data_IF_331892422033
#
_entry.id   IF_331892422033
#
_cell.length_a   1.000
_cell.length_b   1.000
_cell.length_c   1.000
_cell.angle_alpha   90.00
_cell.angle_beta   90.00
_cell.angle_gamma   90.00
#
_symmetry.space_group_name_H-M   'P 1'
#
loop_
_entity.id
_entity.type
_entity.pdbx_description
1 polymer ?
#
# COMPACT_ATOMS: atom_id res chain seq x y z
N UNK A 1 81.94 -65.26 -8.79
CA UNK A 1 81.89 -64.67 -10.36
C UNK A 1 82.69 -62.95 -10.38
N UNK A 2 84.10 -63.44 -10.33
CA UNK A 2 85.29 -63.25 -11.45
C UNK A 2 84.26 -63.23 -12.58
N UNK A 3 85.17 -62.17 -13.29
CA UNK A 3 86.02 -61.84 -14.33
C UNK A 3 86.14 -60.68 -15.05
N UNK A 4 86.93 -59.66 -15.12
CA UNK A 4 88.67 -59.93 -15.47
C UNK A 4 88.49 -59.60 -16.86
N UNK A 5 89.22 -58.92 -17.35
CA UNK A 5 89.67 -58.70 -18.81
C UNK A 5 89.13 -57.58 -19.70
N UNK A 6 89.82 -57.06 -20.74
CA UNK A 6 91.11 -56.87 -20.96
C UNK A 6 91.34 -55.38 -21.77
N UNK A 7 92.35 -54.93 -21.83
CA UNK A 7 93.24 -53.92 -22.27
C UNK A 7 93.44 -53.77 -23.76
N UNK A 8 93.12 -52.96 -24.66
CA UNK A 8 94.36 -52.44 -25.74
C UNK A 8 93.91 -51.28 -26.80
N UNK A 9 95.00 -50.59 -26.36
CA UNK A 9 95.63 -49.89 -27.87
C UNK A 9 94.86 -48.49 -28.11
N UNK A 10 95.71 -47.34 -28.42
CA UNK A 10 95.78 -46.42 -29.05
C UNK A 10 96.23 -46.46 -30.23
N UNK A 11 95.44 -46.09 -31.17
CA UNK A 11 96.20 -45.57 -32.19
C UNK A 11 95.52 -44.07 -33.00
N UNK A 12 96.36 -42.79 -32.93
CA UNK A 12 96.84 -41.49 -34.14
C UNK A 12 95.82 -41.29 -34.52
N UNK A 13 95.60 -39.95 -35.05
CA UNK A 13 94.88 -39.08 -35.41
C UNK A 13 95.11 -38.97 -36.81
N UNK A 14 94.24 -38.73 -37.79
CA UNK A 14 94.79 -37.36 -38.78
C UNK A 14 93.43 -36.42 -38.65
N UNK A 15 93.84 -34.94 -37.85
CA UNK A 15 93.52 -33.79 -38.11
C UNK A 15 92.81 -32.98 -39.46
N UNK A 16 92.11 -33.63 -39.76
CA UNK A 16 91.63 -33.24 -41.23
C UNK A 16 90.43 -33.18 -41.04
N UNK A 17 89.14 -33.67 -40.03
CA UNK A 17 87.64 -33.66 -39.74
C UNK A 17 87.79 -32.00 -39.41
N UNK A 18 88.36 -32.32 -38.02
CA UNK A 18 88.32 -30.89 -37.59
C UNK A 18 88.12 -29.76 -37.82
N UNK A 19 88.83 -29.60 -38.68
CA UNK A 19 89.43 -27.91 -39.71
C UNK A 19 88.24 -28.11 -40.78
N UNK A 20 87.93 -29.24 -41.35
CA UNK A 20 86.63 -29.28 -41.74
C UNK A 20 85.31 -28.52 -41.42
N UNK A 21 85.23 -28.66 -39.92
CA UNK A 21 84.10 -27.99 -39.25
C UNK A 21 84.17 -27.32 -38.86
N UNK A 22 85.61 -26.28 -38.52
CA UNK A 22 86.29 -24.82 -38.22
C UNK A 22 85.60 -23.79 -39.54
N UNK A 23 86.25 -24.50 -40.67
CA UNK A 23 85.83 -23.72 -41.70
C UNK A 23 84.56 -23.64 -42.16
N UNK A 24 83.93 -24.47 -42.11
CA UNK A 24 82.27 -24.17 -41.64
C UNK A 24 81.85 -23.58 -40.94
N UNK A 25 82.18 -23.18 -39.73
CA UNK A 25 81.87 -21.96 -38.96
C UNK A 25 82.08 -20.91 -38.98
N UNK A 26 83.29 -20.78 -40.27
CA UNK A 26 83.69 -19.37 -40.23
C UNK A 26 83.30 -18.92 -41.35
N UNK A 27 82.41 -19.49 -42.23
CA UNK A 27 81.63 -18.82 -43.65
C UNK A 27 80.22 -18.61 -43.49
N UNK A 28 79.71 -19.06 -42.25
CA UNK A 28 78.25 -18.79 -41.79
C UNK A 28 78.71 -17.43 -40.88
N UNK A 29 78.05 -16.30 -41.96
CA UNK A 29 78.17 -14.89 -41.51
C UNK A 29 77.30 -14.45 -39.96
N UNK A 30 77.76 -14.32 -39.45
CA UNK A 30 76.84 -14.11 -37.85
C UNK A 30 75.47 -13.58 -38.63
N UNK A 31 74.32 -13.64 -38.29
CA UNK A 31 73.20 -12.56 -38.61
C UNK A 31 73.77 -11.92 -37.76
N UNK A 32 74.10 -10.10 -38.09
CA UNK A 32 74.02 -9.00 -37.87
C UNK A 32 72.81 -8.84 -37.61
N UNK A 33 72.19 -9.12 -36.13
CA UNK A 33 71.23 -8.71 -35.53
C UNK A 33 70.40 -7.39 -35.45
N UNK A 34 70.01 -7.22 -37.24
CA UNK A 34 69.68 -5.86 -36.95
C UNK A 34 68.15 -5.35 -36.82
N UNK A 35 68.18 -4.71 -35.78
CA UNK A 35 67.03 -4.11 -35.33
C UNK A 35 65.93 -3.82 -35.76
N UNK A 36 66.00 -3.29 -37.16
CA UNK A 36 65.41 -2.71 -38.50
C UNK A 36 64.64 -3.94 -39.09
N UNK A 37 65.64 -5.22 -38.83
CA UNK A 37 64.81 -6.26 -39.83
C UNK A 37 63.87 -7.00 -39.08
N UNK A 38 63.75 -6.21 -37.50
CA UNK A 38 63.30 -7.52 -36.71
C UNK A 38 61.48 -6.32 -36.65
N UNK A 39 62.07 -5.01 -36.44
CA UNK A 39 60.49 -4.26 -36.94
C UNK A 39 59.62 -4.26 -37.92
N UNK A 40 60.16 -4.82 -39.14
CA UNK A 40 59.59 -5.35 -40.81
C UNK A 40 58.96 -6.16 -40.26
N UNK A 41 58.43 -7.05 -39.69
CA UNK A 41 58.13 -8.55 -39.45
C UNK A 41 56.34 -8.21 -38.73
N UNK A 42 55.55 -8.16 -39.35
CA UNK A 42 54.39 -8.07 -39.19
C UNK A 42 54.02 -8.96 -38.35
N UNK A 43 54.29 -10.16 -37.93
CA UNK A 43 54.36 -10.91 -36.32
C UNK A 43 54.79 -10.37 -35.99
N UNK A 44 55.97 -9.81 -35.42
CA UNK A 44 56.53 -8.83 -33.79
C UNK A 44 55.47 -7.70 -33.88
N UNK A 45 55.05 -6.63 -34.86
CA UNK A 45 54.51 -5.55 -34.69
C UNK A 45 52.57 -6.46 -34.12
N UNK A 46 52.03 -7.71 -34.77
CA UNK A 46 51.01 -7.98 -34.28
C UNK A 46 51.48 -8.43 -32.66
N UNK A 47 52.38 -8.86 -32.11
CA UNK A 47 52.71 -9.78 -31.22
C UNK A 47 52.84 -8.07 -30.11
N UNK A 48 53.49 -7.08 -30.44
CA UNK A 48 54.24 -6.08 -29.66
C UNK A 48 52.42 -5.16 -29.40
N UNK A 49 51.47 -5.09 -30.21
CA UNK A 49 50.11 -4.54 -30.45
C UNK A 49 49.46 -5.75 -29.13
N UNK A 50 49.48 -7.05 -29.34
CA UNK A 50 48.69 -7.67 -28.75
C UNK A 50 49.48 -7.50 -27.13
N UNK A 51 50.56 -7.35 -26.90
CA UNK A 51 51.44 -7.11 -25.69
C UNK A 51 50.79 -6.06 -24.93
N UNK A 52 50.91 -5.20 -25.83
CA UNK A 52 50.15 -3.53 -25.42
C UNK A 52 49.27 -3.81 -25.08
N UNK A 53 47.93 -4.10 -25.72
CA UNK A 53 46.29 -4.03 -25.51
C UNK A 53 46.28 -5.09 -23.89
N UNK A 54 47.16 -6.17 -24.06
CA UNK A 54 46.90 -7.07 -23.01
C UNK A 54 47.00 -6.10 -21.74
N UNK A 55 48.80 -5.48 -21.57
CA UNK A 55 48.96 -4.28 -20.71
C UNK A 55 47.94 -3.34 -19.99
N UNK A 56 47.24 -3.03 -21.32
CA UNK A 56 46.13 -1.89 -20.87
C UNK A 56 45.16 -2.86 -19.83
N UNK A 57 44.71 -3.39 -20.52
CA UNK A 57 43.59 -4.34 -20.01
C UNK A 57 43.51 -4.86 -18.68
N UNK A 58 44.83 -5.06 -18.68
CA UNK A 58 45.60 -5.69 -16.84
C UNK A 58 45.73 -4.46 -16.43
N UNK A 59 46.13 -3.55 -16.46
CA UNK A 59 46.32 -2.18 -15.89
C UNK A 59 44.81 -1.55 -15.55
N UNK A 60 44.13 -1.42 -16.54
CA UNK A 60 42.28 -1.15 -15.93
C UNK A 60 41.72 -1.97 -15.41
N UNK A 61 41.68 -3.38 -15.55
CA UNK A 61 41.43 -4.43 -14.45
C UNK A 61 42.35 -4.54 -13.07
N UNK A 62 43.02 -4.57 -12.92
CA UNK A 62 43.93 -3.72 -11.51
C UNK A 62 43.37 -2.83 -10.89
N UNK A 63 43.24 -1.45 -11.84
CA UNK A 63 42.99 -0.46 -11.31
C UNK A 63 41.35 -1.02 -10.20
N UNK A 64 40.59 -1.02 -11.29
CA UNK A 64 38.95 -1.55 -11.04
C UNK A 64 39.07 -2.81 -10.07
N UNK A 65 39.77 -3.57 -10.00
CA UNK A 65 40.13 -4.74 -8.91
C UNK A 65 40.06 -4.10 -7.39
N UNK A 66 41.19 -2.96 -7.65
CA UNK A 66 41.50 -2.02 -6.24
C UNK A 66 40.32 -1.42 -5.55
N UNK A 67 39.18 -0.72 -6.63
CA UNK A 67 37.90 -0.15 -6.21
C UNK A 67 36.75 -0.38 -5.63
N UNK A 68 37.38 -2.09 -5.92
CA UNK A 68 36.28 -2.92 -4.66
C UNK A 68 36.37 -2.98 -3.75
N UNK A 69 35.21 -2.48 -2.44
CA UNK A 69 35.63 -2.81 -1.26
C UNK A 69 35.80 -4.82 -0.67
N UNK A 70 37.19 -5.09 -0.59
CA UNK A 70 37.25 -6.11 0.05
C UNK A 70 36.67 -7.37 1.68
N UNK A 71 35.30 -6.83 1.78
CA UNK A 71 34.79 -6.58 2.95
C UNK A 71 33.66 -7.53 2.66
N UNK A 72 33.40 -8.14 3.68
CA UNK A 72 32.85 -9.36 3.79
C UNK A 72 31.77 -9.24 5.11
N UNK A 73 30.54 -9.47 5.24
CA UNK A 73 29.66 -9.15 6.59
C UNK A 73 30.54 -10.40 7.52
N UNK A 74 30.18 -10.04 8.71
CA UNK A 74 30.92 -11.16 9.97
C UNK A 74 32.69 -10.46 10.14
N UNK A 75 33.50 -9.32 8.81
CA UNK A 75 34.77 -9.40 9.31
C UNK A 75 35.67 -8.46 10.38
N UNK A 76 36.54 -8.78 11.05
CA UNK A 76 36.79 -7.47 11.91
C UNK A 76 37.56 -6.46 11.23
N UNK A 77 37.26 -5.25 11.35
CA UNK A 77 38.01 -4.20 10.38
C UNK A 77 39.31 -3.93 11.07
N UNK A 78 40.22 -3.56 10.21
CA UNK A 78 41.65 -3.45 10.31
C UNK A 78 41.23 -1.78 10.29
N UNK A 79 40.77 -1.23 9.98
CA UNK A 79 40.95 0.81 10.07
C UNK A 79 39.15 0.86 10.61
N UNK A 80 39.57 2.50 11.09
CA UNK A 80 38.75 3.14 11.25
C UNK A 80 38.17 3.86 9.66
N UNK A 81 36.66 3.58 9.73
CA UNK A 81 36.55 4.45 8.63
C UNK A 81 35.17 5.79 9.01
N UNK A 82 35.14 6.87 8.29
CA UNK A 82 33.92 7.66 8.68
C UNK A 82 33.52 7.47 7.34
N UNK A 83 32.17 8.61 7.42
CA UNK A 83 31.63 9.12 6.21
C UNK A 83 32.06 10.07 5.97
N UNK A 84 31.97 10.20 4.49
CA UNK A 84 32.85 11.32 3.73
C UNK A 84 31.95 12.35 3.08
N UNK A 85 30.47 12.19 2.72
CA UNK A 85 29.23 13.05 2.38
C UNK A 85 27.95 13.25 3.61
N UNK A 86 27.31 14.12 3.19
CA UNK A 86 26.42 14.36 3.92
C UNK A 86 24.80 13.57 2.81
N UNK A 87 24.44 12.79 3.76
CA UNK A 87 23.48 12.14 2.90
C UNK A 87 22.52 11.73 3.46
N UNK A 88 20.95 12.03 3.02
CA UNK A 88 19.62 11.08 3.59
C UNK A 88 19.37 9.85 2.56
N UNK A 89 18.89 9.42 3.16
CA UNK A 89 18.39 7.73 2.84
C UNK A 89 16.94 7.58 3.66
N UNK A 90 15.97 7.15 2.51
CA UNK A 90 14.75 6.96 2.57
C UNK A 90 14.57 5.42 3.35
N UNK A 91 14.03 5.80 4.76
CA UNK A 91 13.56 4.60 5.33
C UNK A 91 12.67 3.60 4.60
N UNK A 92 12.89 3.09 4.10
CA UNK A 92 11.63 2.77 3.41
C UNK A 92 10.65 1.55 4.64
N UNK A 93 10.89 1.38 5.20
CA UNK A 93 10.39 0.57 6.46
C UNK A 93 9.48 0.87 7.33
N UNK A 94 9.87 1.79 7.78
CA UNK A 94 9.76 3.51 8.66
C UNK A 94 8.63 3.74 8.00
N UNK A 95 9.12 3.85 6.67
CA UNK A 95 7.81 5.30 5.39
C UNK A 95 6.87 3.50 5.50
N UNK A 96 7.24 2.57 4.79
CA UNK A 96 6.19 1.78 4.87
C UNK A 96 4.99 1.26 6.05
N UNK A 97 5.79 1.55 7.64
CA UNK A 97 5.27 1.17 8.72
C UNK A 97 3.92 2.52 8.90
N UNK A 98 4.91 3.14 8.85
CA UNK A 98 3.93 5.08 8.64
C UNK A 98 2.35 4.93 7.92
N UNK A 99 2.89 4.47 6.43
CA UNK A 99 1.55 4.39 5.75
C UNK A 99 0.58 3.40 6.28
N UNK A 100 0.94 2.40 6.85
CA UNK A 100 0.51 0.99 7.22
C UNK A 100 -0.32 1.37 8.64
N UNK A 101 0.20 2.58 9.93
CA UNK A 101 -0.29 3.17 10.43
C UNK A 101 -1.51 4.24 9.54
N UNK A 102 -1.20 4.89 9.00
CA UNK A 102 -1.54 6.10 7.96
C UNK A 102 -3.47 5.32 7.41
N UNK A 103 -3.35 4.02 6.68
CA UNK A 103 -4.44 3.48 6.26
C UNK A 103 -5.18 2.90 7.42
N UNK A 104 -4.78 2.11 8.06
CA UNK A 104 -5.34 1.54 9.37
C UNK A 104 -6.22 2.97 9.93
N UNK A 105 -5.33 4.01 10.08
CA UNK A 105 -6.34 5.23 10.82
C UNK A 105 -7.37 6.11 9.96
N UNK A 106 -7.43 5.65 8.61
CA UNK A 106 -8.33 6.10 7.81
C UNK A 106 -9.92 6.41 8.50
N UNK A 107 -10.63 7.25 7.84
CA UNK A 107 -11.78 7.09 8.54
C UNK A 107 -12.66 6.33 7.96
N UNK A 108 -13.34 5.30 7.99
CA UNK A 108 -14.48 4.99 7.60
C UNK A 108 -15.63 5.24 6.85
N UNK A 109 -15.84 4.93 5.49
CA UNK A 109 -16.57 5.73 4.91
C UNK A 109 -17.81 5.31 4.50
N UNK A 110 -19.55 6.05 4.72
CA UNK A 110 -20.16 5.43 5.01
C UNK A 110 -21.54 6.39 3.78
N UNK A 111 -22.49 5.23 3.46
CA UNK A 111 -23.20 5.96 1.94
C UNK A 111 -24.58 6.16 2.87
N UNK A 112 -25.57 6.28 2.69
CA UNK A 112 -27.12 6.67 2.97
C UNK A 112 -27.39 5.40 1.99
N UNK A 113 -28.57 4.47 2.71
CA UNK A 113 -29.09 3.59 1.86
C UNK A 113 -29.95 4.29 1.24
N UNK A 114 -29.75 4.94 0.35
CA UNK A 114 -31.08 5.29 -0.49
C UNK A 114 -32.18 4.34 -1.18
N UNK A 115 -31.95 2.99 -1.75
CA UNK A 115 -32.77 2.12 -2.05
C UNK A 115 -34.07 2.23 -0.38
N UNK A 116 -33.20 2.07 0.72
CA UNK A 116 -34.13 1.88 1.59
C UNK A 116 -35.51 3.09 2.42
N UNK A 117 -34.16 3.71 2.05
CA UNK A 117 -34.68 5.40 2.72
C UNK A 117 -35.73 5.61 1.40
N UNK A 118 -35.93 5.49 0.44
CA UNK A 118 -36.82 6.05 -0.60
C UNK A 118 -37.94 5.26 -0.25
N UNK A 119 -37.76 3.86 -0.25
CA UNK A 119 -38.52 2.92 -0.65
C UNK A 119 -39.61 3.37 0.72
N UNK A 120 -39.12 3.63 2.06
CA UNK A 120 -39.74 3.84 3.36
C UNK A 120 -40.12 5.24 2.89
N UNK A 121 -39.79 6.16 2.27
CA UNK A 121 -40.35 7.47 2.22
C UNK A 121 -41.46 7.16 1.90
N UNK A 122 -41.79 7.06 0.24
CA UNK A 122 -42.76 6.39 -0.55
C UNK A 122 -43.60 5.90 0.40
N UNK A 123 -43.77 4.75 0.78
CA UNK A 123 -44.39 3.90 1.84
C UNK A 123 -44.90 4.49 2.61
N UNK A 124 -44.35 5.61 3.31
CA UNK A 124 -44.89 6.16 4.50
C UNK A 124 -45.89 7.66 4.22
N UNK A 125 -45.05 8.25 2.67
CA UNK A 125 -46.13 9.32 2.08
C UNK A 125 -47.03 9.09 1.32
N UNK A 126 -47.10 7.63 0.54
CA UNK A 126 -48.65 7.68 0.28
C UNK A 126 -49.56 6.85 1.02
N UNK A 127 -49.61 7.04 2.40
CA UNK A 127 -49.95 6.18 3.46
C UNK A 127 -51.55 6.81 3.54
N UNK A 128 -51.60 8.18 3.87
CA UNK A 128 -52.93 8.95 4.61
C UNK A 128 -53.85 8.78 3.22
N UNK A 129 -53.69 9.27 2.07
CA UNK A 129 -54.28 8.73 0.95
C UNK A 129 -54.74 7.58 0.22
N UNK A 130 -54.09 7.16 0.75
CA UNK A 130 -54.44 4.96 0.37
C UNK A 130 -55.50 4.85 1.52
N UNK A 131 -55.44 5.62 2.57
CA UNK A 131 -56.03 5.42 4.38
C UNK A 131 -57.47 6.41 4.40
N UNK A 132 -57.49 7.51 2.77
CA UNK A 132 -58.68 8.36 3.04
C UNK A 132 -59.99 8.01 2.75
N UNK A 133 -60.89 8.34 3.85
CA UNK A 133 -61.97 7.67 3.58
C UNK A 133 -62.75 6.40 3.85
N UNK A 134 -61.46 5.89 4.58
CA UNK A 134 -61.37 4.51 5.37
C UNK A 134 -62.06 4.61 6.86
N UNK A 135 -62.85 3.78 7.13
CA UNK A 135 -63.33 3.78 8.57
C UNK A 135 -63.40 3.01 9.47
N UNK A 136 -62.74 1.56 8.29
CA UNK A 136 -62.68 -0.03 9.74
C UNK A 136 -60.97 -0.20 8.80
N UNK A 137 -60.83 -1.03 9.63
CA UNK A 137 -59.27 -1.85 9.19
C UNK A 137 -60.00 -2.61 8.22
N UNK A 138 -61.05 -3.25 7.74
CA UNK A 138 -61.77 -4.56 7.09
C UNK A 138 -61.83 -4.01 5.90
N UNK A 139 -62.17 -2.13 5.41
CA UNK A 139 -62.00 -1.83 4.31
C UNK A 139 -60.88 -1.56 3.54
N UNK A 140 -59.58 -1.24 4.57
CA UNK A 140 -58.33 -1.24 4.28
C UNK A 140 -57.48 -2.47 2.99
N UNK A 141 -56.86 -2.12 2.26
CA UNK A 141 -56.68 -3.32 1.33
C UNK A 141 -55.78 -4.19 2.01
N UNK A 142 -55.69 -5.58 2.00
CA UNK A 142 -54.96 -6.75 1.80
C UNK A 142 -53.36 -6.74 1.86
N UNK A 143 -52.99 -6.21 0.79
CA UNK A 143 -51.58 -5.46 0.47
C UNK A 143 -51.06 -4.31 1.57
N UNK A 144 -51.93 -3.10 2.00
CA UNK A 144 -51.62 -2.25 2.96
C UNK A 144 -51.44 -2.87 4.44
N UNK A 145 -52.25 -3.61 4.67
CA UNK A 145 -53.07 -4.18 6.33
C UNK A 145 -51.33 -5.34 6.39
N UNK A 146 -50.48 -6.16 5.29
CA UNK A 146 -49.46 -7.10 5.45
C UNK A 146 -48.38 -5.88 5.61
N UNK A 147 -48.02 -4.82 5.00
CA UNK A 147 -47.25 -3.86 5.07
C UNK A 147 -47.02 -3.16 6.59
N UNK A 148 -48.32 -3.04 7.16
CA UNK A 148 -48.31 -2.66 8.46
C UNK A 148 -49.02 -3.37 9.13
N UNK A 149 -48.33 -4.23 9.73
CA UNK A 149 -49.50 -5.20 10.40
C UNK A 149 -49.53 -4.71 12.14
N UNK A 150 -49.22 -3.50 12.50
CA UNK A 150 -49.36 -2.40 13.41
C UNK A 150 -50.19 -1.29 13.18
N UNK A 151 -50.95 -1.13 12.34
CA UNK A 151 -51.90 -0.23 12.01
C UNK A 151 -53.36 -1.23 12.76
N UNK A 152 -54.05 0.28 13.66
CA UNK A 152 -54.84 -0.08 14.76
C UNK A 152 -56.13 1.18 14.50
N UNK A 153 -57.66 0.88 14.66
CA UNK A 153 -58.33 1.54 14.44
C UNK A 153 -58.43 3.01 14.97
N UNK A 154 -57.76 3.21 15.91
CA UNK A 154 -57.16 4.68 16.53
C UNK A 154 -56.34 5.42 15.32
N UNK A 155 -55.03 4.16 15.11
CA UNK A 155 -54.30 5.22 13.80
C UNK A 155 -55.12 5.14 12.75
N UNK A 156 -55.81 4.04 12.26
CA UNK A 156 -56.31 4.48 10.83
C UNK A 156 -57.32 5.69 10.86
N UNK A 157 -57.88 5.92 12.22
CA UNK A 157 -58.86 7.12 12.10
C UNK A 157 -58.48 8.76 12.15
N UNK A 158 -56.72 8.58 12.68
CA UNK A 158 -56.26 9.57 12.32
C UNK A 158 -55.20 10.54 11.11
N UNK A 159 -54.67 8.72 10.50
CA UNK A 159 -54.58 8.68 9.27
C UNK A 159 -55.54 8.93 7.86
N UNK A 160 -56.83 8.39 7.74
CA UNK A 160 -58.16 8.76 7.62
C UNK A 160 -58.06 10.38 7.33
N UNK A 161 -58.22 11.05 8.35
CA UNK A 161 -58.57 12.07 8.65
C UNK A 161 -57.17 13.45 8.21
N UNK A 162 -55.96 12.62 8.36
CA UNK A 162 -55.19 13.61 7.13
C UNK A 162 -55.34 13.44 6.01
N UNK A 163 -55.60 12.13 5.77
CA UNK A 163 -55.55 12.08 4.10
C UNK A 163 -56.79 12.77 3.32
N UNK A 164 -57.61 13.25 4.20
CA UNK A 164 -59.09 13.65 3.56
C UNK A 164 -59.06 15.28 3.35
N UNK A 165 -58.02 15.53 4.12
CA UNK A 165 -57.39 17.22 4.31
C UNK A 165 -56.05 17.40 3.66
N UNK A 166 -56.28 18.42 2.30
CA UNK A 166 -54.89 18.51 1.56
C UNK A 166 -53.82 19.26 2.85
N UNK A 167 -54.13 20.23 3.80
CA UNK A 167 -53.40 20.72 4.32
C UNK A 167 -52.55 19.66 5.57
N UNK A 168 -53.57 18.97 5.86
CA UNK A 168 -52.87 17.66 6.89
C UNK A 168 -51.94 16.80 5.71
N UNK A 169 -52.37 16.77 4.45
CA UNK A 169 -51.58 16.04 3.74
C UNK A 169 -49.60 16.49 3.87
N UNK A 170 -50.19 18.06 3.15
CA UNK A 170 -48.87 18.67 3.21
C UNK A 170 -48.34 18.72 4.56
N UNK A 171 -48.54 18.64 5.61
CA UNK A 171 -47.89 18.80 7.05
C UNK A 171 -47.11 17.35 6.88
N UNK A 172 -48.52 15.86 6.38
CA UNK A 172 -47.41 15.39 6.78
C UNK A 172 -46.39 14.67 6.10
N UNK A 173 -46.32 14.96 4.87
CA UNK A 173 -45.25 14.90 3.91
C UNK A 173 -44.14 15.50 4.72
N UNK A 174 -43.79 16.89 4.86
CA UNK A 174 -42.97 17.42 5.76
C UNK A 174 -42.47 16.94 6.91
N UNK A 175 -43.68 15.91 7.93
CA UNK A 175 -42.93 15.00 8.81
C UNK A 175 -42.40 13.44 8.29
N UNK A 176 -42.51 13.38 7.26
CA UNK A 176 -42.00 12.11 7.11
C UNK A 176 -41.03 12.68 6.52
N UNK A 177 -40.66 14.14 5.66
CA UNK A 177 -39.36 14.05 4.95
C UNK A 177 -38.54 14.86 6.30
N UNK A 178 -38.69 15.21 7.36
CA UNK A 178 -37.91 15.33 8.29
C UNK A 178 -37.63 14.01 8.95
N UNK A 179 -38.43 13.30 9.57
CA UNK A 179 -37.61 11.80 9.86
C UNK A 179 -36.91 10.87 8.75
N UNK A 180 -37.05 11.20 8.04
CA UNK A 180 -36.55 10.24 6.88
C UNK A 180 -35.19 11.32 6.43
N UNK A 181 -35.08 12.36 6.13
CA UNK A 181 -33.98 13.07 5.37
C UNK A 181 -33.14 14.14 6.33
N UNK A 182 -33.74 13.94 7.46
CA UNK A 182 -33.26 14.78 8.68
C UNK A 182 -32.77 13.79 9.51
N UNK A 183 -33.95 12.98 10.55
CA UNK A 183 -33.41 12.48 11.68
C UNK A 183 -32.80 11.65 11.94
N UNK A 184 -33.11 10.04 10.22
CA UNK A 184 -32.60 9.01 10.56
C UNK A 184 -30.98 9.24 9.40
N UNK A 185 -30.95 10.66 9.13
CA UNK A 185 -29.47 11.23 8.86
C UNK A 185 -28.42 11.18 9.72
N UNK A 186 -29.08 12.04 10.57
CA UNK A 186 -28.06 12.58 11.79
C UNK A 186 -28.26 11.23 12.78
N UNK A 187 -29.24 10.67 12.60
CA UNK A 187 -28.83 9.40 14.57
C UNK A 187 -29.55 7.73 13.34
N UNK A 188 -28.17 7.72 12.69
CA UNK A 188 -28.99 6.51 11.74
C UNK A 188 -29.16 5.45 12.43
N UNK A 189 -29.78 4.42 11.94
CA UNK A 189 -29.75 3.04 12.15
C UNK A 189 -29.25 2.36 11.35
N UNK A 190 -28.14 1.49 12.69
CA UNK A 190 -27.26 0.78 12.08
C UNK A 190 -27.06 -0.94 12.84
N UNK A 191 -27.17 -1.55 11.94
CA UNK A 191 -27.33 -2.92 12.05
C UNK A 191 -26.27 -3.53 13.48
N UNK A 192 -26.55 -4.72 14.23
CA UNK A 192 -26.40 -4.96 15.37
C UNK A 192 -24.79 -5.37 15.44
N UNK A 193 -24.62 -6.09 14.00
CA UNK A 193 -23.29 -6.63 13.00
C UNK A 193 -22.07 -5.25 12.60
N UNK A 194 -22.58 -4.39 12.47
CA UNK A 194 -21.91 -3.39 11.69
C UNK A 194 -21.58 -1.83 13.22
N UNK A 195 -22.50 -2.00 14.19
CA UNK A 195 -22.69 -0.77 15.52
C UNK A 195 -21.59 -0.96 16.42
N UNK A 196 -20.83 -1.75 16.72
CA UNK A 196 -19.63 -1.72 17.69
C UNK A 196 -18.46 -1.37 16.85
N UNK A 197 -18.36 -1.55 14.91
CA UNK A 197 -17.48 -1.26 14.49
C UNK A 197 -17.74 0.21 14.25
N UNK A 198 -19.18 0.83 13.88
CA UNK A 198 -19.62 2.15 13.89
C UNK A 198 -19.02 3.16 14.68
N UNK A 199 -19.46 2.64 16.07
CA UNK A 199 -19.22 3.68 17.07
C UNK A 199 -17.60 3.84 17.83
N UNK A 200 -16.86 2.85 17.40
CA UNK A 200 -15.56 3.13 17.61
C UNK A 200 -14.52 3.43 16.89
N UNK A 201 -15.30 3.63 15.47
CA UNK A 201 -14.18 3.99 14.94
C UNK A 201 -14.58 5.65 13.89
N UNK A 202 -13.19 6.05 13.57
CA UNK A 202 -13.64 7.57 12.91
C UNK A 202 -14.43 6.89 11.37
N UNK A 203 -15.79 8.42 11.38
CA UNK A 203 -16.52 7.89 10.33
C UNK A 203 -17.07 9.11 9.69
N UNK A 204 -17.16 8.83 8.59
CA UNK A 204 -17.76 9.93 7.48
C UNK A 204 -19.10 9.45 6.52
N UNK A 205 -19.78 10.60 6.06
CA UNK A 205 -20.98 9.99 5.43
C UNK A 205 -20.51 10.53 3.93
N UNK A 206 -20.26 9.83 2.85
CA UNK A 206 -20.40 10.04 1.61
C UNK A 206 -21.55 10.67 0.77
N UNK A 207 -21.78 11.93 1.10
CA UNK A 207 -22.99 13.28 0.73
C UNK A 207 -22.68 13.20 -0.90
N UNK A 208 -23.72 12.64 -1.71
CA UNK A 208 -23.81 13.46 -3.34
C UNK A 208 -24.09 14.60 -3.28
N UNK A 209 -23.10 15.63 -3.66
CA UNK A 209 -23.98 16.96 -4.01
C UNK A 209 -24.82 16.63 -5.54
N UNK A 210 -25.58 18.12 -5.33
CA UNK A 210 -26.16 18.42 -6.75
C UNK A 210 -25.47 18.75 -8.04
N UNK A 211 -24.10 18.85 -8.03
CA UNK A 211 -23.51 18.79 -8.50
C UNK A 211 -22.86 17.44 -9.79
N UNK A 212 -23.52 16.58 -8.69
CA UNK A 212 -22.20 15.23 -9.08
C UNK A 212 -21.38 14.72 -8.29
N UNK A 213 -20.57 15.75 -7.67
CA UNK A 213 -19.49 15.53 -7.09
C UNK A 213 -19.86 14.71 -5.76
N UNK A 214 -19.02 14.13 -4.86
CA UNK A 214 -19.16 13.69 -2.97
C UNK A 214 -18.34 14.40 -2.67
N UNK A 215 -19.32 14.45 -1.33
CA UNK A 215 -18.39 15.24 -0.07
C UNK A 215 -18.45 14.43 1.26
N UNK A 216 -17.25 14.24 1.78
CA UNK A 216 -17.09 13.42 2.71
C UNK A 216 -17.64 14.51 3.83
N UNK A 217 -18.46 14.22 4.78
CA UNK A 217 -19.14 14.74 5.94
C UNK A 217 -19.10 14.06 7.37
N UNK A 218 -19.01 14.36 8.42
CA UNK A 218 -18.29 13.62 9.83
C UNK A 218 -19.51 13.54 10.33
N UNK A 219 -19.74 12.36 10.35
CA UNK A 219 -20.87 11.45 11.23
C UNK A 219 -21.28 12.20 12.64
N UNK A 220 -21.81 13.24 13.12
CA UNK A 220 -21.47 13.61 14.34
C UNK A 220 -22.69 12.72 15.23
N UNK A 221 -23.86 12.38 15.22
CA UNK A 221 -24.75 12.30 15.54
C UNK A 221 -24.55 10.70 16.58
N UNK A 222 -25.21 9.94 17.40
CA UNK A 222 -25.34 9.04 18.01
C UNK A 222 -25.96 7.88 17.00
N UNK A 223 -25.56 6.67 16.58
CA UNK A 223 -26.24 5.35 15.89
C UNK A 223 -26.78 4.90 17.14
N UNK A 224 -28.45 4.12 16.20
CA UNK A 224 -29.22 3.59 16.98
C UNK A 224 -29.11 1.65 16.81
N UNK A 225 -29.21 1.15 17.21
CA UNK A 225 -28.49 0.09 17.11
C UNK A 225 -29.73 -1.35 16.78
N UNK A 226 -30.23 -1.91 15.87
CA UNK A 226 -31.03 -2.47 15.51
C UNK A 226 -30.72 -3.82 15.84
N UNK A 227 -31.22 -4.06 16.73
CA UNK A 227 -31.72 -5.33 17.21
C UNK A 227 -33.02 -6.27 17.12
N UNK A 228 -32.72 -7.96 17.30
CA UNK A 228 -34.54 -8.33 17.49
C UNK A 228 -33.80 -9.28 18.70
N UNK A 229 -34.78 -9.17 19.98
CA UNK A 229 -35.94 -8.18 20.10
C UNK A 229 -35.15 -6.66 20.09
N UNK A 230 -35.55 -5.78 19.83
CA UNK A 230 -35.42 -4.32 19.93
C UNK A 230 -34.84 -3.72 21.28
N UNK A 231 -33.88 -3.39 21.73
CA UNK A 231 -33.42 -2.62 23.33
C UNK A 231 -34.61 -1.64 23.77
N UNK A 232 -34.63 -1.51 25.21
CA UNK A 232 -35.87 -0.19 25.59
C UNK A 232 -34.97 1.26 24.90
N UNK A 233 -33.22 0.95 25.42
CA UNK A 233 -32.85 2.19 25.00
C UNK A 233 -32.79 2.77 23.03
N UNK A 234 -33.11 1.79 22.39
CA UNK A 234 -33.22 1.78 21.11
C UNK A 234 -35.00 2.37 20.73
N UNK A 235 -35.96 1.63 21.68
CA UNK A 235 -37.17 2.44 21.20
C UNK A 235 -36.99 4.10 21.93
N UNK A 236 -36.63 4.29 23.22
CA UNK A 236 -36.74 4.91 23.89
C UNK A 236 -35.79 6.56 22.70
N UNK A 237 -35.11 6.25 21.72
CA UNK A 237 -34.13 6.95 21.13
C UNK A 237 -35.20 7.55 19.72
N UNK A 238 -35.61 6.01 19.29
CA UNK A 238 -36.26 6.06 18.28
C UNK A 238 -37.78 6.68 18.33
N UNK A 239 -38.47 6.83 19.75
CA UNK A 239 -39.21 7.62 20.13
C UNK A 239 -38.74 9.42 20.09
N UNK A 240 -37.94 9.86 20.42
CA UNK A 240 -37.37 11.06 20.26
C UNK A 240 -37.08 11.69 19.10
N UNK A 241 -36.39 10.57 18.07
CA UNK A 241 -36.44 11.23 16.09
C UNK A 241 -37.52 11.51 15.91
N UNK A 242 -38.79 10.85 16.64
CA UNK A 242 -40.05 11.02 15.40
C UNK A 242 -40.98 11.63 16.00
N UNK A 243 -40.68 11.97 17.48
CA UNK A 243 -41.02 13.16 18.23
C UNK A 243 -40.35 14.57 17.87
N UNK A 244 -38.94 14.36 17.06
CA UNK A 244 -38.26 15.57 16.28
C UNK A 244 -38.73 15.84 15.46
N UNK A 245 -39.42 14.87 14.47
CA UNK A 245 -40.19 15.48 13.61
C UNK A 245 -41.06 15.67 13.21
N UNK A 246 -41.76 16.32 14.15
CA UNK A 246 -42.57 16.78 14.34
C UNK A 246 -44.05 16.03 14.02
N UNK A 247 -43.79 14.77 14.13
CA UNK A 247 -44.90 13.57 14.08
C UNK A 247 -46.03 13.83 15.55
N UNK A 248 -47.26 14.00 15.02
CA UNK A 248 -48.50 13.95 16.05
C UNK A 248 -48.08 12.69 17.25
N UNK A 249 -48.65 13.03 18.24
CA UNK A 249 -48.30 12.31 19.72
C UNK A 249 -49.19 10.91 19.29
N UNK A 250 -50.19 10.60 18.32
CA UNK A 250 -51.10 9.36 18.40
C UNK A 250 -50.36 8.51 17.45
N UNK A 251 -49.47 9.00 16.74
CA UNK A 251 -48.88 8.51 15.34
C UNK A 251 -47.11 8.13 15.94
N UNK A 252 -46.64 8.28 17.02
CA UNK A 252 -45.64 7.92 16.70
C UNK A 252 -45.03 6.61 17.28
N UNK A 253 -46.13 6.20 18.00
CA UNK A 253 -45.60 4.80 18.25
C UNK A 253 -46.34 3.74 17.05
N UNK A 254 -47.13 4.31 15.84
CA UNK A 254 -46.78 3.87 14.77
C UNK A 254 -45.86 3.57 13.93
N UNK A 255 -44.85 5.07 14.24
CA UNK A 255 -43.94 5.05 13.24
C UNK A 255 -42.96 3.92 13.85
N UNK A 256 -42.70 4.12 15.18
CA UNK A 256 -41.82 3.48 15.63
C UNK A 256 -41.83 2.35 15.25
N UNK A 257 -42.73 1.24 15.34
CA UNK A 257 -43.01 0.29 14.98
C UNK A 257 -42.84 -0.59 13.10
N UNK A 258 -43.23 0.83 12.45
CA UNK A 258 -42.67 0.35 11.01
C UNK A 258 -41.53 0.55 10.92
N UNK A 259 -40.44 1.30 11.38
CA UNK A 259 -39.07 1.39 11.63
C UNK A 259 -38.11 0.44 11.78
N UNK A 260 -39.12 -0.31 13.23
CA UNK A 260 -38.62 -1.61 13.99
C UNK A 260 -39.01 -2.50 12.72
N UNK A 261 -40.09 -3.01 12.28
CA UNK A 261 -40.66 -4.09 11.15
C UNK A 261 -40.02 -4.34 10.53
N UNK A 262 -39.28 -3.05 9.68
CA UNK A 262 -38.70 -3.37 8.43
C UNK A 262 -36.69 -3.22 8.69
N UNK A 263 -36.28 -3.65 9.98
CA UNK A 263 -34.83 -3.61 10.21
C UNK A 263 -33.85 -3.75 9.31
N UNK A 264 -33.67 -2.38 8.93
CA UNK A 264 -32.65 -2.12 7.46
C UNK A 264 -32.34 -0.94 8.14
N UNK A 265 -30.62 -0.74 7.82
CA UNK A 265 -29.96 0.28 8.28
C UNK A 265 -29.89 1.79 7.34
N UNK A 266 -30.06 2.66 8.14
CA UNK A 266 -30.12 3.77 7.00
C UNK A 266 -28.69 4.36 6.61
N UNK A 267 -28.14 3.59 7.23
CA UNK A 267 -26.35 3.94 6.39
C UNK A 267 -25.84 2.53 6.39
N UNK A 268 -25.27 2.39 4.78
CA UNK A 268 -24.45 1.54 4.76
C UNK A 268 -22.72 1.45 4.62
N UNK A 269 -21.75 0.41 5.23
CA UNK A 269 -20.50 1.15 4.65
C UNK A 269 -20.17 1.13 3.46
N UNK A 270 -19.58 1.77 2.86
CA UNK A 270 -18.60 1.61 1.81
C UNK A 270 -17.57 1.36 1.52
N UNK A 271 -17.13 -0.03 1.48
CA UNK A 271 -16.07 -0.35 0.96
C UNK A 271 -15.21 0.12 0.26
N UNK A 272 -15.41 0.22 -0.70
CA UNK A 272 -14.72 0.60 -2.43
C UNK A 272 -14.25 1.60 -1.83
N UNK A 273 -14.49 2.89 -1.33
CA UNK A 273 -14.46 4.44 -0.67
C UNK A 273 -13.55 4.63 0.41
N UNK A 274 -13.88 3.71 1.04
CA UNK A 274 -12.73 3.18 2.73
C UNK A 274 -11.77 3.04 1.82
N UNK A 275 -11.27 2.45 1.15
CA UNK A 275 -10.22 1.89 0.44
C UNK A 275 -9.50 3.20 0.05
N UNK A 276 -10.33 3.35 -0.94
CA UNK A 276 -9.47 4.70 -1.66
C UNK A 276 -9.35 5.74 -0.90
N UNK A 277 -9.75 6.30 0.03
CA UNK A 277 -9.80 7.24 1.34
C UNK A 277 -8.51 6.55 2.10
N UNK A 278 -8.57 5.27 2.28
CA UNK A 278 -6.90 4.86 2.70
C UNK A 278 -6.08 4.87 2.10
N UNK A 279 -6.34 4.98 0.93
CA UNK A 279 -4.88 4.62 0.15
C UNK A 279 -4.28 6.42 0.17
N UNK A 280 -5.07 7.00 -0.19
CA UNK A 280 -5.14 8.89 -0.26
C UNK A 280 -4.48 9.16 1.04
N UNK A 281 -4.59 8.38 2.23
CA UNK A 281 -4.02 9.06 3.54
C UNK A 281 -2.26 8.47 3.37
N UNK A 282 -2.20 6.95 2.83
CA UNK A 282 -0.94 6.67 2.79
C UNK A 282 -0.11 7.28 2.03
N UNK A 283 -0.81 7.61 0.71
CA UNK A 283 -0.20 8.61 -0.68
C UNK A 283 0.12 9.82 0.20
N UNK A 284 -0.17 10.61 1.27
CA UNK A 284 -0.03 11.30 2.05
C UNK A 284 1.31 11.55 2.95
N UNK A 285 1.67 10.29 3.34
CA UNK A 285 2.48 9.95 4.03
C UNK A 285 4.06 10.50 3.51
N UNK A 286 4.58 11.33 3.82
CA UNK A 286 6.14 12.30 3.66
C UNK A 286 7.11 10.42 4.07
N UNK A 287 7.92 10.38 2.91
CA UNK A 287 8.95 9.49 3.59
C UNK A 287 9.72 9.80 4.47
N UNK A 288 10.06 8.69 5.37
CA UNK A 288 11.23 9.14 7.01
C UNK A 288 12.50 9.24 5.97
N UNK A 289 13.25 10.05 6.68
CA UNK A 289 14.42 10.26 5.95
C UNK A 289 15.69 9.91 6.83
N UNK A 290 16.71 9.30 6.69
CA UNK A 290 17.62 9.20 8.33
C UNK A 290 18.88 9.99 7.80
N UNK A 291 18.85 11.08 7.79
CA UNK A 291 20.18 11.56 7.99
C UNK A 291 21.74 10.95 8.32
N UNK A 292 22.36 11.53 7.33
CA UNK A 292 23.52 10.68 7.53
C UNK A 292 24.91 12.20 7.20
N UNK A 293 25.41 12.57 8.40
CA UNK A 293 26.21 13.62 8.09
C UNK A 293 27.68 13.24 7.81
N UNK A 294 28.49 13.79 7.37
CA UNK A 294 29.94 13.76 7.08
C UNK A 294 30.68 13.63 8.68
N UNK A 295 32.07 12.80 8.52
CA UNK A 295 32.29 12.22 9.92
C UNK A 295 31.69 11.62 10.71
N UNK A 296 30.38 11.09 10.50
CA UNK A 296 30.25 10.00 11.16
C UNK A 296 30.41 8.81 11.16
N UNK A 297 30.42 7.57 12.52
CA UNK A 297 31.03 7.19 12.10
C UNK A 297 30.70 5.51 11.27
N UNK A 298 31.83 5.13 10.23
CA UNK A 298 31.23 3.91 9.64
C UNK A 298 31.29 2.47 10.42
N UNK A 299 32.32 2.33 11.04
CA UNK A 299 33.21 1.36 11.67
C UNK A 299 34.75 1.97 12.15
N UNK A 300 34.89 1.53 13.20
CA UNK A 300 35.99 1.17 14.05
C UNK A 300 36.95 -0.12 13.62
N UNK A 301 38.01 0.48 13.71
CA UNK A 301 38.92 -0.73 13.96
C UNK A 301 38.62 -1.60 15.19
N UNK A 302 38.66 -2.94 14.52
CA UNK A 302 38.54 -4.25 15.82
C UNK A 302 37.29 -4.38 16.24
N UNK A 303 36.13 -3.77 15.63
CA UNK A 303 34.77 -3.90 14.91
C UNK A 303 34.43 -5.38 14.20
N UNK A 304 33.69 -5.86 14.50
CA UNK A 304 32.90 -7.20 13.47
C UNK A 304 31.64 -5.70 13.01
N UNK A 305 31.99 -6.02 11.34
CA UNK A 305 30.93 -5.24 10.36
C UNK A 305 29.74 -6.27 10.73
N UNK A 306 28.44 -5.26 10.85
CA UNK A 306 27.05 -6.19 10.64
C UNK A 306 26.91 -5.66 9.47
N UNK A 307 25.73 -6.58 9.05
CA UNK A 307 25.18 -6.65 7.87
C UNK A 307 24.30 -5.06 7.89
N UNK A 308 23.76 -4.50 9.20
CA UNK A 308 23.57 -3.30 8.43
C UNK A 308 24.68 -2.06 8.29
N UNK A 309 25.90 -2.12 8.55
CA UNK A 309 27.27 -0.62 8.44
C UNK A 309 27.61 -1.53 7.04
N UNK A 310 27.52 -2.75 6.45
CA UNK A 310 27.87 -3.08 5.25
C UNK A 310 26.70 -2.35 4.25
N UNK A 311 25.47 -2.25 4.43
CA UNK A 311 24.60 -1.60 3.66
C UNK A 311 24.70 -0.06 3.21
N UNK A 312 25.03 0.33 5.00
CA UNK A 312 25.69 1.75 5.02
C UNK A 312 26.97 2.39 4.21
N UNK A 313 27.66 1.57 3.80
CA UNK A 313 28.90 1.50 3.42
C UNK A 313 28.91 1.43 1.56
N UNK A 314 27.90 0.56 1.26
CA UNK A 314 27.66 0.25 0.22
C UNK A 314 26.67 1.45 -0.49
N UNK A 315 25.80 1.74 0.23
CA UNK A 315 24.94 3.26 -0.09
C UNK A 315 25.75 4.16 0.13
N UNK A 316 26.87 4.84 0.99
CA UNK A 316 27.96 5.76 0.92
C UNK A 316 28.87 5.41 -0.40
N UNK A 317 28.96 4.60 -0.55
CA UNK A 317 30.12 4.85 -2.30
C UNK A 317 29.32 4.85 -3.22
N UNK A 318 27.88 4.40 -3.22
CA UNK A 318 27.45 4.33 -4.27
C UNK A 318 26.78 6.05 -4.64
N UNK A 319 26.72 6.60 -3.45
CA UNK A 319 26.55 8.12 -3.58
C UNK A 319 27.81 8.77 -3.91
N UNK A 320 28.69 8.30 -3.45
CA UNK A 320 29.88 9.00 -3.77
C UNK A 320 30.39 8.72 -5.00
N UNK A 321 29.88 7.71 -5.84
CA UNK A 321 30.66 7.76 -6.97
C UNK A 321 29.65 8.62 -7.74
N UNK A 322 28.42 8.67 -7.66
CA UNK A 322 27.38 8.72 -8.71
C UNK A 322 27.59 10.48 -8.65
#
# INVERSE_FOLDING_TARGET
MARTGKSTKAKTAPAKSARRRAELRRNLGRPAFSLRTLIDRPDLLNAVAALLVFVIAATMLMNWSREQPRVRDGQIMTNTRLKRLDYAVVDVDATEKQRAEARASAPRIYRTNTTYLDLLHESLRGLPTALANRTSLDDVDPVVRRDYPHLNEETLAVLSAIGSDNVQVSNWYLWVDNLINLQLIETPLILSSEYQVFVTHNRRLARVQPDGSTKDEMILGIPIELKDPPSADAVARLRQIVVKSNVPPPLVEFMIRKLLYDQKASLVFDAERTEATAREFADMVQPVTIEHHAGELLYRRGDVLTPAQYQDLMTERDKYQA
#
